data_IF_495087676051
#
_entry.id   IF_495087676051
#
_cell.length_a   1.000
_cell.length_b   1.000
_cell.length_c   1.000
_cell.angle_alpha   90.00
_cell.angle_beta   90.00
_cell.angle_gamma   90.00
#
_symmetry.space_group_name_H-M   'P 1'
#
loop_
_entity.id
_entity.type
_entity.pdbx_description
1 polymer ?
#
# COMPACT_ATOMS: atom_id res chain seq x y z
N UNK A 1 5.82 -8.08 28.28
CA UNK A 1 4.81 -8.01 27.30
C UNK A 1 3.84 -7.14 26.78
N UNK A 2 4.09 -6.09 27.17
CA UNK A 2 2.90 -4.90 26.93
C UNK A 2 3.69 -3.54 26.14
N UNK A 3 4.86 -3.83 25.32
CA UNK A 3 4.90 -2.60 24.52
C UNK A 3 5.29 -2.81 22.93
N UNK A 4 5.02 -3.80 22.41
CA UNK A 4 5.08 -4.10 21.10
C UNK A 4 3.79 -3.65 20.26
N UNK A 5 2.28 -4.07 21.25
CA UNK A 5 1.04 -3.95 20.70
C UNK A 5 0.92 -2.51 20.35
N UNK A 6 1.23 -1.54 21.19
CA UNK A 6 0.50 -0.46 21.57
C UNK A 6 1.32 0.64 20.71
N UNK A 7 2.51 0.34 20.36
CA UNK A 7 2.92 1.34 19.12
C UNK A 7 2.85 0.84 17.79
N UNK A 8 2.85 -0.99 17.68
CA UNK A 8 2.80 -1.26 16.10
C UNK A 8 1.40 -1.21 15.24
N UNK A 9 -0.09 -1.05 16.80
CA UNK A 9 -1.32 -0.54 15.74
C UNK A 9 -1.81 0.79 15.20
N UNK A 10 -1.24 1.76 15.95
CA UNK A 10 -1.32 3.21 15.36
C UNK A 10 -0.19 3.15 13.96
N UNK A 11 1.05 2.84 14.53
CA UNK A 11 1.71 2.83 12.89
C UNK A 11 1.17 1.89 12.07
N UNK A 12 0.82 0.92 12.07
CA UNK A 12 -0.01 0.02 10.97
C UNK A 12 -1.12 0.70 10.58
N UNK A 13 -1.81 1.62 11.17
CA UNK A 13 -3.17 2.23 10.50
C UNK A 13 -2.21 3.63 10.21
N UNK A 14 -1.31 4.08 10.65
CA UNK A 14 -1.09 5.89 9.41
C UNK A 14 -0.42 5.18 8.64
N UNK A 15 0.52 3.72 8.50
CA UNK A 15 1.21 3.80 6.66
C UNK A 15 0.30 2.81 6.33
N UNK A 16 -1.43 2.71 6.48
CA UNK A 16 -2.46 1.99 5.94
C UNK A 16 -3.81 3.19 5.45
N UNK A 17 -3.34 4.46 6.30
CA UNK A 17 -3.96 5.77 6.14
C UNK A 17 -2.87 6.34 4.98
N UNK A 18 -2.09 6.64 4.77
CA UNK A 18 -0.76 6.88 3.43
C UNK A 18 -1.18 6.43 2.75
N UNK A 19 -0.80 5.02 2.83
CA UNK A 19 -1.37 4.17 1.64
C UNK A 19 -2.47 4.21 1.11
N UNK A 20 -3.30 4.07 1.28
CA UNK A 20 -4.98 4.57 0.81
C UNK A 20 -5.52 5.91 0.55
N UNK A 21 -4.96 7.17 1.36
CA UNK A 21 -5.21 8.28 1.22
C UNK A 21 -4.37 8.80 -0.32
N UNK A 22 -3.08 7.87 -0.46
CA UNK A 22 -1.99 8.30 -1.52
C UNK A 22 -3.12 7.63 -3.26
N UNK A 23 -3.50 6.38 -2.85
CA UNK A 23 -4.09 5.87 -4.13
C UNK A 23 -5.35 6.53 -4.20
N UNK A 24 -5.82 7.21 -3.50
CA UNK A 24 -7.19 8.10 -3.65
C UNK A 24 -6.76 9.11 -4.08
N UNK A 25 -5.71 9.71 -3.96
CA UNK A 25 -4.90 11.21 -4.30
C UNK A 25 -4.45 11.20 -6.16
N UNK A 26 -4.02 9.61 -6.41
CA UNK A 26 -3.14 9.19 -7.89
C UNK A 26 -5.32 9.22 -8.55
N UNK A 27 -6.28 8.44 -7.97
CA UNK A 27 -7.48 8.36 -8.67
C UNK A 27 -8.38 9.78 -9.12
N UNK A 28 -8.17 10.58 -8.33
CA UNK A 28 -8.86 11.99 -8.18
C UNK A 28 -7.73 12.70 -9.87
N UNK A 29 -6.29 12.80 -9.37
CA UNK A 29 -5.22 13.32 -10.33
C UNK A 29 -6.14 12.86 -11.84
N UNK A 30 -5.97 11.05 -11.75
CA UNK A 30 -5.71 10.70 -13.44
C UNK A 30 -7.35 10.65 -13.90
N UNK A 31 -8.25 11.16 -12.79
CA UNK A 31 -9.73 10.95 -13.39
C UNK A 31 -9.86 12.70 -13.96
N UNK A 32 -8.85 13.34 -13.28
CA UNK A 32 -9.08 14.67 -14.08
C UNK A 32 -8.63 14.87 -15.00
N UNK A 33 -7.30 14.03 -15.38
CA UNK A 33 -6.63 14.20 -16.70
C UNK A 33 -7.62 13.81 -18.02
N UNK A 34 -8.43 12.67 -17.42
CA UNK A 34 -9.18 11.32 -17.97
C UNK A 34 -10.63 12.63 -18.71
N UNK A 35 -11.00 13.72 -18.00
CA UNK A 35 -12.01 14.05 -17.85
C UNK A 35 -11.83 15.06 -19.54
N UNK A 36 -10.49 15.76 -19.18
CA UNK A 36 -10.25 17.20 -19.69
C UNK A 36 -9.02 16.47 -21.07
N UNK A 37 -8.61 15.92 -21.33
CA UNK A 37 -7.54 15.41 -22.20
C UNK A 37 -7.58 13.91 -22.87
N UNK A 38 -7.23 13.61 -24.35
CA UNK A 38 -7.28 12.14 -25.03
C UNK A 38 -6.34 11.15 -23.84
N UNK A 39 -7.29 10.40 -23.92
CA UNK A 39 -7.13 9.01 -23.22
C UNK A 39 -5.72 8.31 -23.58
N UNK A 40 -4.56 8.73 -22.66
CA UNK A 40 -3.24 8.01 -22.87
C UNK A 40 -3.32 6.55 -22.81
N UNK A 41 -2.53 4.94 -23.09
CA UNK A 41 -2.84 3.96 -22.51
C UNK A 41 -2.15 3.86 -21.28
N UNK A 42 -1.44 4.74 -20.76
CA UNK A 42 -0.67 4.87 -19.33
C UNK A 42 -1.58 5.91 -18.51
N UNK A 43 -2.45 6.86 -18.68
CA UNK A 43 -3.22 6.81 -17.70
C UNK A 43 -3.86 6.23 -17.51
N UNK A 44 -4.87 5.06 -18.51
CA UNK A 44 -6.05 4.37 -17.99
C UNK A 44 -5.38 2.82 -16.70
N UNK A 45 -3.93 3.07 -17.44
CA UNK A 45 -3.54 2.08 -16.19
C UNK A 45 -3.58 2.28 -14.96
N UNK A 46 -2.76 3.79 -14.75
CA UNK A 46 -2.81 4.45 -13.39
C UNK A 46 -4.38 4.34 -12.74
N UNK A 47 -5.47 5.24 -13.78
CA UNK A 47 -6.92 4.84 -13.29
C UNK A 47 -7.48 3.53 -12.68
N UNK A 48 -7.12 2.33 -13.22
CA UNK A 48 -7.44 1.04 -13.38
C UNK A 48 -6.85 0.69 -11.70
N UNK A 49 -5.55 0.87 -11.89
CA UNK A 49 -4.79 0.65 -10.41
C UNK A 49 -4.97 1.41 -9.33
N UNK A 50 -5.41 2.45 -9.04
CA UNK A 50 -5.79 3.79 -8.35
C UNK A 50 -6.94 3.15 -7.90
N UNK A 51 -7.68 2.86 -8.96
CA UNK A 51 -9.96 2.65 -8.22
C UNK A 51 -9.56 1.25 -7.82
N UNK A 52 -8.67 0.29 -8.16
CA UNK A 52 -9.12 -0.87 -7.62
C UNK A 52 -8.41 -0.96 -6.35
N UNK A 53 -6.69 -0.49 -6.07
CA UNK A 53 -6.85 -0.22 -4.65
C UNK A 53 -7.61 0.91 -3.50
N UNK A 54 -8.04 1.55 -3.75
CA UNK A 54 -8.66 2.31 -3.00
C UNK A 54 -10.09 1.18 -2.82
N UNK A 55 -10.68 0.39 -3.67
CA UNK A 55 -11.56 -0.67 -2.90
C UNK A 55 -10.77 -2.15 -1.92
N UNK A 56 -9.58 -2.22 -2.47
CA UNK A 56 -9.02 -3.74 -2.05
C UNK A 56 -8.40 -3.38 -0.31
N UNK A 57 -7.75 -1.76 -0.75
CA UNK A 57 -7.21 -1.40 0.82
C UNK A 57 -7.95 -0.91 1.64
N UNK A 58 -9.39 -1.15 1.82
CA UNK A 58 -10.36 -0.90 2.79
C UNK A 58 -10.67 -1.61 3.62
N UNK A 59 -10.42 -2.73 3.12
CA UNK A 59 -10.31 -4.53 4.40
C UNK A 59 -8.78 -3.91 5.04
N UNK A 60 -7.91 -3.38 4.29
CA UNK A 60 -6.61 -3.03 4.84
C UNK A 60 -6.76 -2.93 6.54
N UNK A 61 -7.68 -1.90 6.83
CA UNK A 61 -8.04 -1.38 7.80
C UNK A 61 -8.29 -1.66 8.69
N UNK A 62 -8.66 -2.71 8.45
CA UNK A 62 -9.24 -4.00 9.43
C UNK A 62 -8.43 -5.05 10.07
N UNK A 63 -7.40 -4.65 9.10
CA UNK A 63 -5.90 -5.97 9.88
C UNK A 63 -5.60 -5.56 11.30
N UNK A 64 -5.43 -4.63 11.52
CA UNK A 64 -5.07 -4.62 13.13
C UNK A 64 -5.77 -5.10 13.59
N UNK A 65 -7.22 -5.07 14.03
CA UNK A 65 -8.18 -5.44 14.98
C UNK A 65 -8.61 -6.69 14.71
N UNK A 66 -7.93 -7.72 13.66
CA UNK A 66 -8.35 -9.15 13.44
C UNK A 66 -6.86 -9.78 12.97
N UNK A 67 -5.49 -9.48 13.57
CA UNK A 67 -4.06 -10.25 12.91
C UNK A 67 -4.03 -11.90 12.81
N UNK A 68 -4.54 -12.49 13.30
CA UNK A 68 -4.76 -13.72 13.39
C UNK A 68 -5.55 -14.57 11.72
N UNK A 69 -6.65 -14.15 11.38
CA UNK A 69 -7.32 -14.26 10.14
C UNK A 69 -7.58 -13.38 8.94
N UNK A 70 -6.94 -11.87 9.07
CA UNK A 70 -7.13 -10.92 7.83
C UNK A 70 -6.01 -10.55 7.25
N UNK A 71 -5.07 -10.78 8.05
CA UNK A 71 -3.27 -10.61 8.13
C UNK A 71 -2.75 -11.58 7.09
N UNK A 72 -3.52 -12.56 6.95
CA UNK A 72 -2.84 -14.05 6.21
C UNK A 72 -3.68 -13.88 4.83
N UNK A 73 -4.68 -12.74 4.54
CA UNK A 73 -5.06 -12.27 3.25
C UNK A 73 -4.74 -10.97 2.22
N UNK A 74 -4.75 -9.70 3.79
CA UNK A 74 -4.03 -8.52 3.05
C UNK A 74 -2.64 -8.60 2.42
N UNK A 75 -1.61 -9.18 3.36
CA UNK A 75 -0.42 -9.55 2.74
C UNK A 75 0.06 -9.85 1.22
N UNK A 76 -0.52 -10.75 0.62
CA UNK A 76 -0.76 -11.57 -0.82
C UNK A 76 -1.33 -10.37 -1.89
N UNK A 77 -2.69 -9.81 -1.41
CA UNK A 77 -3.23 -8.47 -2.05
C UNK A 77 -1.86 -7.24 -1.73
N UNK A 78 -1.06 -6.89 -0.87
CA UNK A 78 -0.02 -5.64 -0.85
C UNK A 78 1.13 -5.99 -1.25
N UNK A 79 1.49 -7.62 -1.55
CA UNK A 79 2.27 -7.67 -2.48
C UNK A 79 2.35 -7.38 -3.97
N UNK A 80 0.78 -8.10 -4.12
CA UNK A 80 0.64 -7.73 -5.56
C UNK A 80 -0.11 -6.38 -6.39
N UNK A 81 -0.31 -5.16 -5.16
CA UNK A 81 -0.51 -4.00 -5.56
C UNK A 81 1.04 -3.25 -5.18
N UNK A 82 2.11 -3.98 -4.59
CA UNK A 82 3.07 -3.10 -4.85
C UNK A 82 3.68 -3.07 -5.88
N UNK A 83 4.13 -4.83 -6.47
CA UNK A 83 4.35 -4.58 -7.93
C UNK A 83 3.68 -3.61 -8.78
N UNK A 84 2.21 -3.72 -8.81
CA UNK A 84 1.11 -2.72 -9.50
C UNK A 84 2.06 -1.14 -9.46
N UNK A 85 2.14 -0.92 -8.69
CA UNK A 85 2.56 0.61 -8.16
C UNK A 85 3.83 0.63 -8.46
N UNK A 86 4.94 -0.13 -8.32
CA UNK A 86 6.41 -0.01 -8.74
C UNK A 86 6.15 0.14 -10.12
N UNK A 87 5.57 -0.50 -11.17
CA UNK A 87 5.22 -0.28 -12.62
C UNK A 87 4.44 0.84 -13.06
N UNK A 88 3.81 1.20 -11.91
CA UNK A 88 2.80 2.34 -12.39
C UNK A 88 4.17 3.87 -12.47
N UNK A 89 4.54 3.56 -11.32
CA UNK A 89 5.96 4.49 -11.03
C UNK A 89 6.79 4.24 -12.35
N UNK A 90 7.14 3.56 -13.06
CA UNK A 90 8.24 3.26 -13.47
C UNK A 90 7.50 4.05 -15.30
N UNK A 91 6.17 3.65 -15.47
CA UNK A 91 5.83 3.89 -16.50
C UNK A 91 5.18 5.61 -16.01
N UNK A 92 4.93 6.31 -15.33
CA UNK A 92 5.16 7.70 -14.47
C UNK A 92 6.34 8.43 -14.71
N UNK A 93 7.17 7.79 -14.39
CA UNK A 93 8.58 8.27 -14.84
C UNK A 93 9.33 8.58 -16.46
N UNK A 94 8.49 7.31 -17.20
CA UNK A 94 9.47 7.22 -18.34
C UNK A 94 8.24 8.71 -19.45
N UNK A 95 7.35 8.49 -18.80
CA UNK A 95 6.35 9.33 -19.66
C UNK A 95 6.58 10.85 -19.35
N UNK A 96 6.49 11.29 -17.63
CA UNK A 96 6.71 12.78 -17.32
C UNK A 96 7.93 13.13 -17.44
N UNK A 97 9.53 12.60 -17.27
CA UNK A 97 10.93 12.96 -16.95
C UNK A 97 11.22 12.69 -18.54
N UNK A 98 10.67 12.42 -19.26
CA UNK A 98 11.26 12.19 -21.11
C UNK A 98 11.37 13.44 -21.81
N UNK A 99 10.37 14.44 -21.84
CA UNK A 99 10.69 15.93 -22.11
C UNK A 99 10.25 16.88 -21.33
N UNK A 100 10.55 17.70 -21.77
CA UNK A 100 10.51 19.49 -21.31
C UNK A 100 9.10 19.75 -21.24
N UNK A 101 8.23 19.55 -20.05
CA UNK A 101 6.70 20.01 -19.96
C UNK A 101 6.08 20.94 -20.24
N UNK A 102 7.40 21.78 -20.88
CA UNK A 102 6.92 23.31 -21.17
C UNK A 102 6.79 23.77 -22.66
N UNK A 103 7.01 22.48 -23.26
CA UNK A 103 7.39 22.78 -24.96
C UNK A 103 6.42 22.07 -25.37
N UNK A 104 6.20 20.69 -25.05
CA UNK A 104 4.89 19.90 -25.66
C UNK A 104 3.26 19.69 -24.87
N UNK A 105 2.95 20.60 -24.14
CA UNK A 105 2.08 20.13 -23.51
C UNK A 105 0.71 20.54 -24.36
N UNK A 106 -0.16 20.51 -24.46
CA UNK A 106 -1.74 21.19 -24.96
C UNK A 106 -2.03 22.17 -23.98
N UNK A 107 -2.42 23.32 -24.62
CA UNK A 107 -2.98 24.08 -23.37
C UNK A 107 -3.88 23.72 -22.15
N UNK A 108 -3.33 23.63 -21.37
CA UNK A 108 -3.97 23.32 -19.82
C UNK A 108 -3.77 22.31 -18.95
N UNK A 109 -2.87 21.55 -19.70
CA UNK A 109 -1.99 20.24 -18.64
C UNK A 109 -1.03 20.76 -17.69
N UNK A 110 -1.21 21.47 -16.43
CA UNK A 110 -0.16 22.09 -15.58
C UNK A 110 0.73 20.85 -15.16
N UNK A 111 2.07 21.06 -15.75
CA UNK A 111 3.27 20.09 -15.02
C UNK A 111 3.27 19.91 -13.87
N UNK A 112 3.02 20.86 -12.88
CA UNK A 112 3.06 20.52 -11.51
C UNK A 112 2.43 19.48 -11.32
N UNK A 113 1.07 19.16 -12.00
CA UNK A 113 0.28 18.05 -11.89
C UNK A 113 0.59 16.81 -12.02
N UNK A 114 1.51 16.49 -13.03
CA UNK A 114 2.68 15.50 -13.35
C UNK A 114 3.13 14.54 -12.29
N UNK A 115 4.17 15.87 -12.13
CA UNK A 115 5.05 15.54 -10.82
C UNK A 115 4.75 15.63 -9.45
N UNK A 116 2.87 15.73 -9.67
CA UNK A 116 2.57 15.48 -8.23
C UNK A 116 1.58 13.48 -8.32
N UNK A 117 1.11 14.04 -9.33
CA UNK A 117 0.67 12.48 -9.96
C UNK A 117 1.90 11.55 -9.49
N UNK A 118 3.07 11.69 -10.04
CA UNK A 118 4.18 10.82 -9.92
C UNK A 118 4.90 10.88 -8.58
N UNK A 119 4.47 11.81 -7.96
CA UNK A 119 4.88 11.28 -6.18
C UNK A 119 4.07 10.51 -5.77
N UNK A 120 2.79 10.94 -5.46
CA UNK A 120 1.79 10.26 -5.21
C UNK A 120 1.83 8.73 -5.52
N UNK A 121 2.25 8.05 -7.06
CA UNK A 121 2.50 7.07 -7.41
C UNK A 121 4.12 6.46 -6.58
N UNK A 122 4.46 7.25 -6.28
CA UNK A 122 5.62 6.69 -5.86
C UNK A 122 5.20 6.48 -4.04
N UNK A 123 4.44 7.67 -3.32
CA UNK A 123 4.26 7.37 -2.21
C UNK A 123 3.49 5.87 -1.78
N UNK A 124 2.24 5.95 -3.04
CA UNK A 124 1.38 4.34 -2.59
C UNK A 124 2.21 3.02 -2.62
N UNK A 125 3.37 3.37 -4.06
CA UNK A 125 4.46 2.14 -3.75
C UNK A 125 5.03 1.97 -2.45
N UNK A 126 5.58 3.09 -1.60
CA UNK A 126 6.63 3.12 -0.52
C UNK A 126 5.68 2.77 0.89
N UNK A 127 4.18 3.03 0.64
CA UNK A 127 3.68 3.19 1.61
C UNK A 127 3.43 1.36 2.08
N UNK A 128 2.60 1.32 0.13
CA UNK A 128 2.25 -0.55 0.43
C UNK A 128 3.36 -1.51 1.02
N UNK A 129 4.91 -1.34 0.22
CA UNK A 129 5.89 -1.58 1.01
C UNK A 129 6.53 -1.55 2.55
N UNK A 130 5.96 -0.43 3.08
CA UNK A 130 6.31 -0.38 4.95
C UNK A 130 4.44 -1.28 5.33
N UNK A 131 3.54 -1.28 4.83
CA UNK A 131 2.42 -2.12 5.36
C UNK A 131 3.15 -3.70 4.95
N UNK A 132 3.54 -4.44 4.18
CA UNK A 132 3.79 -5.56 3.65
C UNK A 132 5.16 -5.93 4.81
N UNK A 133 5.97 -4.87 4.94
CA UNK A 133 6.96 -5.26 5.86
C UNK A 133 6.39 -4.96 8.07
N UNK A 134 5.70 -4.09 8.02
CA UNK A 134 5.12 -4.17 9.43
C UNK A 134 3.84 -5.38 9.52
N UNK A 135 3.20 -5.88 8.32
CA UNK A 135 2.72 -7.38 8.07
C UNK A 135 3.35 -8.36 8.75
N UNK A 136 4.59 -8.58 7.45
CA UNK A 136 5.23 -9.53 8.49
C UNK A 136 5.82 -9.69 9.40
N UNK A 137 6.26 -9.05 9.97
CA UNK A 137 6.77 -8.47 11.49
C UNK A 137 5.70 -8.89 12.24
N UNK A 138 4.40 -8.38 12.10
CA UNK A 138 3.44 -8.76 13.42
C UNK A 138 2.85 -10.35 13.40
N UNK A 139 2.87 -11.03 11.70
CA UNK A 139 2.64 -12.26 11.98
C UNK A 139 4.09 -12.85 12.09
N UNK A 140 5.60 -12.93 12.45
CA UNK A 140 6.70 -13.19 13.04
C UNK A 140 6.61 -13.14 14.56
N UNK A 141 5.90 -11.89 15.15
CA UNK A 141 5.41 -11.65 16.52
C UNK A 141 4.69 -12.98 17.11
N UNK A 142 3.45 -12.61 16.00
CA UNK A 142 2.09 -13.96 16.71
C UNK A 142 2.71 -15.63 16.65
N UNK A 143 3.65 -15.51 15.63
CA UNK A 143 4.24 -16.82 15.64
C UNK A 143 4.97 -17.20 16.69
N UNK A 144 6.04 -16.21 17.60
CA UNK A 144 6.44 -16.70 18.33
C UNK A 144 6.28 -16.59 19.86
N UNK A 145 4.57 -16.29 19.78
CA UNK A 145 3.80 -16.46 21.18
C UNK A 145 3.62 -17.63 20.96
N UNK A 146 2.92 -18.34 19.96
CA UNK A 146 2.49 -19.51 20.22
C UNK A 146 3.07 -20.55 20.21
N UNK A 147 4.50 -20.64 19.33
CA UNK A 147 5.51 -21.18 19.75
C UNK A 147 5.98 -21.58 21.60
N UNK A 148 6.17 -20.27 21.59
CA UNK A 148 6.51 -20.11 23.80
C UNK A 148 5.05 -21.39 24.02
N UNK A 149 3.77 -20.23 23.92
CA UNK A 149 3.37 -21.30 24.71
C UNK A 149 2.98 -22.84 24.76
N UNK A 150 3.06 -23.30 23.51
CA UNK A 150 3.37 -24.46 23.34
C UNK A 150 4.34 -25.08 24.33
N UNK A 151 6.05 -24.74 24.55
CA UNK A 151 6.55 -25.34 25.28
C UNK A 151 6.33 -25.36 27.04
N UNK A 152 5.63 -24.00 26.89
CA UNK A 152 5.36 -23.74 28.35
C UNK A 152 4.20 -25.35 29.17
N UNK A 153 3.35 -25.37 27.79
CA UNK A 153 1.76 -26.22 28.09
C UNK A 153 2.67 -27.49 27.93
N UNK A 154 3.22 -27.99 27.41
CA UNK A 154 4.24 -28.97 27.60
C UNK A 154 5.04 -29.61 28.40
N UNK A 155 5.60 -28.74 29.08
CA UNK A 155 6.45 -28.78 30.34
C UNK A 155 5.08 -29.40 31.56
N UNK A 156 4.08 -28.25 31.53
CA UNK A 156 3.22 -28.21 32.57
C UNK A 156 2.41 -30.16 32.49
N UNK A 157 2.11 -30.67 31.01
CA UNK A 157 1.58 -32.28 30.90
C UNK A 157 2.66 -33.16 31.07
N UNK A 158 3.94 -32.65 31.21
CA UNK A 158 4.95 -33.71 31.72
C UNK A 158 5.74 -33.95 33.06
N UNK A 159 4.87 -32.78 33.78
CA UNK A 159 4.89 -33.25 35.10
C UNK A 159 4.43 -33.42 36.32
N UNK A 160 3.04 -33.87 35.86
CA UNK A 160 2.21 -34.44 36.63
C UNK A 160 2.07 -35.82 36.47
N UNK A 161 2.80 -36.95 37.14
CA UNK A 161 2.57 -38.50 36.78
C UNK A 161 1.14 -38.69 37.63
#
# INVERSE_FOLDING_TARGET
>A
MVSTTTVTRPLSLLVRFMQWSSAVIVMGITSYFIHNWPKGQHTIYWEVISTISVAFFLPGFLSPFMPHRLSRFVLPIDVIFSYLWLTAFVFAAQDYNWHDCRVNSPPGARCALKKANESFIFLAFIFTFFAIAIEVMNLWAAQRETSANEKHSGGSRAANP
#
